data_IF_033500013881
#
_entry.id   IF_033500013881
#
_cell.length_a   1.000
_cell.length_b   1.000
_cell.length_c   1.000
_cell.angle_alpha   90.00
_cell.angle_beta   90.00
_cell.angle_gamma   90.00
#
_symmetry.space_group_name_H-M   'P 1'
#
loop_
_entity.id
_entity.type
_entity.pdbx_description
1 polymer ?
#
# COMPACT_ATOMS: atom_id res chain seq x y z
N UNK A 1 5.23 -10.35 4.27
CA UNK A 1 6.14 -10.01 3.24
C UNK A 1 6.40 -11.16 2.75
N UNK A 2 6.61 -10.77 1.36
CA UNK A 2 7.02 -11.86 0.22
C UNK A 2 8.59 -11.10 0.12
N UNK A 3 9.86 -12.30 -0.16
CA UNK A 3 10.52 -12.17 -0.36
C UNK A 3 11.07 -12.74 -2.13
N UNK A 4 11.68 -11.67 -3.17
CA UNK A 4 11.99 -12.60 -4.16
C UNK A 4 13.12 -13.11 -4.33
N UNK A 5 13.49 -13.93 -5.54
CA UNK A 5 15.11 -14.23 -5.95
C UNK A 5 16.10 -13.18 -5.70
N UNK A 6 15.61 -12.03 -6.41
CA UNK A 6 16.61 -10.70 -6.01
C UNK A 6 16.85 -9.92 -4.45
N UNK A 7 15.97 -10.55 -3.48
CA UNK A 7 15.88 -10.76 -2.08
C UNK A 7 15.16 -8.91 -1.80
N UNK A 8 14.16 -8.93 -2.84
CA UNK A 8 13.45 -7.59 -2.75
C UNK A 8 12.26 -7.66 -1.98
N UNK A 9 12.18 -6.97 -0.50
CA UNK A 9 11.08 -7.46 -0.25
C UNK A 9 9.59 -6.35 -0.22
N UNK A 10 8.76 -7.03 -0.11
CA UNK A 10 6.91 -6.54 -0.05
C UNK A 10 6.39 -6.68 1.26
N UNK A 11 5.67 -6.07 1.96
CA UNK A 11 4.75 -6.18 3.06
C UNK A 11 3.90 -5.44 3.12
N UNK A 12 2.73 -5.70 3.68
CA UNK A 12 1.31 -4.88 4.04
C UNK A 12 0.83 -5.03 4.98
N UNK A 13 1.03 -3.43 5.64
CA UNK A 13 0.51 -3.14 6.95
C UNK A 13 -0.71 -2.09 6.75
N UNK A 14 -0.90 -2.46 7.73
CA UNK A 14 -2.67 -1.64 8.16
C UNK A 14 -2.39 -0.48 9.67
N UNK A 15 -2.87 0.53 9.61
CA UNK A 15 -3.46 0.92 10.87
C UNK A 15 -4.46 1.94 10.60
N UNK A 16 -5.03 2.78 11.88
CA UNK A 16 -6.12 3.85 12.08
C UNK A 16 -4.88 5.04 12.14
N UNK A 17 -3.67 5.22 12.30
CA UNK A 17 -3.03 6.41 11.98
C UNK A 17 -3.10 7.37 10.59
N UNK A 18 -2.78 8.74 10.80
CA UNK A 18 -3.37 9.66 9.56
C UNK A 18 -2.33 8.93 8.42
N UNK A 19 -2.41 8.75 7.27
CA UNK A 19 -1.75 8.26 6.44
C UNK A 19 -0.29 9.17 6.28
N UNK A 20 -0.23 10.78 6.45
CA UNK A 20 0.49 11.55 6.39
C UNK A 20 1.60 11.16 7.97
N UNK A 21 0.78 10.72 8.78
CA UNK A 21 2.28 10.36 9.49
C UNK A 21 2.86 8.92 9.26
N UNK A 22 1.81 7.91 8.72
CA UNK A 22 2.29 6.03 9.33
C UNK A 22 2.80 6.03 7.77
N UNK A 23 2.70 6.26 6.65
CA UNK A 23 3.19 6.20 5.40
C UNK A 23 4.38 6.28 5.50
N UNK A 24 5.05 7.44 5.51
CA UNK A 24 6.93 7.77 6.22
C UNK A 24 7.26 6.71 6.81
N UNK A 25 6.90 6.05 8.26
CA UNK A 25 7.16 5.32 9.03
C UNK A 25 7.35 4.13 8.83
N UNK A 26 6.66 3.25 7.88
CA UNK A 26 6.49 2.00 7.14
C UNK A 26 7.62 1.76 6.26
N UNK A 27 7.47 3.42 5.60
CA UNK A 27 8.20 2.96 4.21
C UNK A 27 9.84 3.73 3.89
N UNK A 28 10.07 3.88 5.37
CA UNK A 28 11.35 4.47 5.47
C UNK A 28 11.18 6.30 4.52
N UNK A 29 10.19 6.74 5.06
CA UNK A 29 10.34 8.01 4.54
C UNK A 29 9.80 8.58 2.92
N UNK A 30 8.65 7.89 2.57
CA UNK A 30 8.18 7.84 1.12
C UNK A 30 7.60 9.30 1.21
N UNK A 31 7.39 9.49 -0.46
CA UNK A 31 6.65 10.70 -0.03
C UNK A 31 5.59 10.81 -1.18
N UNK A 32 4.22 11.50 -0.44
CA UNK A 32 3.22 11.25 -1.50
C UNK A 32 3.35 11.78 -3.47
N UNK A 33 3.33 11.60 -4.27
CA UNK A 33 3.90 11.35 -5.75
C UNK A 33 2.77 11.92 -6.21
N UNK A 34 1.30 12.30 -5.98
CA UNK A 34 -0.14 12.68 -6.38
C UNK A 34 -0.38 11.72 -7.35
N UNK A 35 0.61 11.06 -8.03
CA UNK A 35 -0.39 9.62 -8.82
C UNK A 35 -0.92 8.83 -7.94
N UNK A 36 -1.74 8.52 -8.61
CA UNK A 36 -2.97 6.80 -8.65
C UNK A 36 -2.34 5.99 -9.46
N UNK A 37 -2.85 4.92 -9.15
CA UNK A 37 -2.91 3.51 -10.03
C UNK A 37 -3.81 2.42 -9.07
N UNK A 38 -4.58 2.20 -10.24
CA UNK A 38 -5.93 1.66 -10.60
C UNK A 38 -5.38 0.01 -10.09
N UNK A 39 -5.79 -0.45 -9.09
CA UNK A 39 -5.54 -2.31 -8.87
C UNK A 39 -6.52 -2.56 -7.91
N UNK A 40 -7.09 -3.62 -8.70
CA UNK A 40 -8.36 -4.34 -8.49
C UNK A 40 -9.17 -3.57 -8.20
N UNK A 41 -9.89 -2.52 -8.79
CA UNK A 41 -11.10 -1.93 -9.11
C UNK A 41 -10.63 -0.40 -7.72
N UNK A 42 -9.95 -1.01 -7.22
CA UNK A 42 -9.54 0.41 -6.48
C UNK A 42 -8.85 1.64 -6.82
N UNK A 43 -8.47 2.82 -5.81
CA UNK A 43 -7.51 3.78 -6.58
C UNK A 43 -6.69 3.92 -5.36
N UNK A 44 -5.16 3.19 -5.83
CA UNK A 44 -3.99 3.28 -4.80
C UNK A 44 -3.43 4.61 -5.21
N UNK A 45 -2.90 5.47 -3.81
CA UNK A 45 -1.85 6.19 -4.05
C UNK A 45 -0.14 5.34 -4.04
N UNK A 46 0.07 5.91 -5.07
CA UNK A 46 1.43 6.22 -5.02
C UNK A 46 2.28 6.86 -4.77
N UNK A 47 3.44 6.55 -3.95
CA UNK A 47 4.54 7.58 -2.65
C UNK A 47 5.81 6.74 -3.04
N UNK A 48 6.86 7.93 -3.19
CA UNK A 48 7.89 6.93 -3.72
C UNK A 48 9.35 7.26 -2.82
N UNK A 49 10.21 7.11 -2.00
CA UNK A 49 10.76 6.67 -1.53
C UNK A 49 11.91 5.88 -1.75
N UNK A 50 13.39 6.78 -1.03
CA UNK A 50 14.95 6.40 -1.47
C UNK A 50 14.86 4.79 -1.37
N UNK A 51 14.23 4.14 0.01
CA UNK A 51 14.65 2.76 0.62
C UNK A 51 13.05 2.27 -0.49
N UNK A 52 12.05 2.34 0.00
CA UNK A 52 10.83 1.96 0.41
C UNK A 52 10.00 2.76 -0.56
N UNK A 53 9.69 2.18 -1.62
CA UNK A 53 8.06 2.36 -2.13
C UNK A 53 6.67 2.02 -1.66
N UNK A 54 5.88 2.85 -1.68
CA UNK A 54 4.48 2.62 -1.22
C UNK A 54 3.36 2.62 -1.99
N UNK A 55 2.41 1.75 -2.05
CA UNK A 55 1.01 2.03 -2.35
C UNK A 55 0.20 2.21 -1.13
N UNK A 56 -0.65 3.52 -1.01
CA UNK A 56 -1.29 3.38 -0.18
C UNK A 56 -2.96 2.88 -0.22
N UNK A 57 -3.55 2.73 0.26
CA UNK A 57 -5.17 2.43 0.33
C UNK A 57 -5.83 3.06 1.33
N UNK A 58 -6.34 4.47 1.11
CA UNK A 58 -7.13 4.81 2.65
C UNK A 58 -8.76 4.36 2.73
N UNK A 59 -8.82 4.15 3.32
CA UNK A 59 -10.21 3.22 4.07
C UNK A 59 -11.12 3.85 4.67
N UNK A 60 -12.10 3.41 5.24
CA UNK A 60 -12.98 4.06 6.56
C UNK A 60 -12.03 3.97 7.91
N UNK A 61 -11.57 5.08 8.36
CA UNK A 61 -10.92 4.84 9.99
C UNK A 61 -9.43 4.19 9.84
N UNK A 62 -9.03 3.45 8.42
CA UNK A 62 -8.03 3.31 8.57
C UNK A 62 -7.15 3.28 6.99
N UNK A 63 -6.03 3.22 6.84
CA UNK A 63 -5.19 3.28 6.19
C UNK A 63 -4.05 1.83 6.16
N UNK A 64 -4.38 1.13 4.49
CA UNK A 64 -3.94 -0.18 4.33
C UNK A 64 -2.25 0.24 3.38
N UNK A 65 -1.03 -0.05 3.34
CA UNK A 65 -0.02 0.28 3.09
C UNK A 65 0.67 -1.40 2.43
N UNK A 66 0.96 -0.90 1.46
CA UNK A 66 1.55 -2.13 0.45
C UNK A 66 2.96 -0.94 0.53
N UNK A 67 4.46 -1.98 0.77
CA UNK A 67 5.67 -0.75 0.86
C UNK A 67 6.47 -2.21 1.18
N UNK A 68 8.00 -1.78 0.27
CA UNK A 68 9.16 -2.33 0.55
C UNK A 68 9.81 -1.78 -0.33
N UNK A 69 11.20 -2.72 -0.78
CA UNK A 69 12.21 -2.24 -1.72
C UNK A 69 12.13 -2.94 -2.94
N UNK A 70 11.05 -3.37 -3.19
CA UNK A 70 10.81 -4.10 -4.37
C UNK A 70 10.17 -2.74 -5.16
N UNK A 71 10.21 -2.94 -6.48
CA UNK A 71 9.86 -1.79 -7.78
C UNK A 71 8.26 -2.15 -7.66
N UNK A 72 7.83 -0.76 -8.18
CA UNK A 72 5.79 -0.59 -8.05
C UNK A 72 5.56 -1.57 -8.50
N UNK A 73 5.26 -2.41 -9.67
CA UNK A 73 5.26 -3.82 -10.24
C UNK A 73 4.86 -4.56 -9.15
N UNK A 74 5.95 -4.78 -8.59
CA UNK A 74 5.72 -5.94 -7.29
C UNK A 74 5.02 -5.59 -6.09
N UNK A 75 4.93 -4.32 -6.15
CA UNK A 75 4.00 -3.81 -5.54
C UNK A 75 2.71 -3.62 -6.01
N UNK A 76 2.55 -3.72 -6.63
CA UNK A 76 0.95 -3.60 -7.44
C UNK A 76 0.52 -5.24 -7.90
N UNK A 77 1.57 -6.20 -7.71
CA UNK A 77 1.25 -7.27 -7.73
C UNK A 77 0.47 -7.82 -6.13
N UNK A 78 1.06 -7.54 -5.01
CA UNK A 78 0.83 -7.96 -4.00
C UNK A 78 -0.65 -7.33 -3.85
N UNK A 79 -0.67 -5.92 -3.98
CA UNK A 79 -2.21 -5.26 -3.91
C UNK A 79 -3.25 -5.86 -4.48
N UNK A 80 -2.70 -6.46 -5.87
CA UNK A 80 -4.03 -6.97 -6.15
C UNK A 80 -4.16 -8.14 -6.11
N UNK A 81 -3.35 -8.93 -5.26
CA UNK A 81 -3.54 -10.46 -4.20
C UNK A 81 -4.76 -9.95 -3.07
N UNK A 82 -4.50 -9.22 -2.53
CA UNK A 82 -5.42 -8.73 -1.49
C UNK A 82 -6.74 -8.65 -1.68
N UNK A 83 -7.30 -9.46 -0.82
CA UNK A 83 -8.78 -10.08 -0.86
C UNK A 83 -9.30 -8.58 0.22
N UNK A 84 -9.60 -7.88 -0.41
CA UNK A 84 -10.91 -7.36 0.76
C UNK A 84 -12.07 -7.36 0.67
N UNK A 85 -12.67 -7.59 2.01
CA UNK A 85 -13.51 -8.30 2.33
C UNK A 85 -14.58 -6.72 1.41
N UNK A 86 -15.86 -7.54 1.05
CA UNK A 86 -16.69 -6.20 0.35
C UNK A 86 -16.92 -5.33 1.64
N UNK A 87 -17.58 -4.13 1.12
CA UNK A 87 -17.90 -3.36 1.95
C UNK A 87 -18.98 -3.87 2.83
N UNK A 88 -19.40 -4.22 4.01
CA UNK A 88 -20.46 -4.68 5.00
C UNK A 88 -21.52 -4.16 4.21
N UNK A 89 -22.49 -5.38 3.62
CA UNK A 89 -23.94 -4.73 2.80
C UNK A 89 -24.52 -3.88 4.03
N UNK A 90 -25.49 -2.99 3.72
CA UNK A 90 -26.59 -2.47 4.81
C UNK A 90 -27.05 -3.59 5.34
N UNK A 91 -27.01 -3.85 6.67
CA UNK A 91 -27.54 -4.16 7.38
C UNK A 91 -28.97 -3.75 7.07
N UNK A 92 -30.01 -4.49 6.59
CA UNK A 92 -31.69 -4.26 6.81
C UNK A 92 -32.45 -4.41 7.95
#
# INVERSE_FOLDING_TARGET
>A
GFLDADRKYVAVEQSTTAAGTYVPEVSRKAKDTGRTETVAGQEWQYWEGAKYNALVLPGKGHTTVVTGSAPKESLVEMAAALKTAPPAAPAS
#
